data_IF_904631165756
#
_entry.id   IF_904631165756
#
_cell.length_a   1.000
_cell.length_b   1.000
_cell.length_c   1.000
_cell.angle_alpha   90.00
_cell.angle_beta   90.00
_cell.angle_gamma   90.00
#
_symmetry.space_group_name_H-M   'P 1'
#
loop_
_entity.id
_entity.type
_entity.pdbx_description
1 polymer ?
#
# COMPACT_ATOMS: atom_id res chain seq x y z
N UNK A 1 30.65 -7.15 -2.83
CA UNK A 1 31.25 -6.37 -2.86
C UNK A 1 29.93 -5.26 -3.46
N UNK A 2 30.07 -5.86 -4.94
CA UNK A 2 28.89 -4.81 -5.57
C UNK A 2 27.87 -4.79 -5.45
N UNK A 3 27.10 -5.78 -4.90
CA UNK A 3 25.76 -5.95 -4.71
C UNK A 3 25.15 -4.96 -3.54
N UNK A 4 25.98 -5.40 -2.34
CA UNK A 4 25.89 -4.31 -0.74
C UNK A 4 26.20 -3.04 -1.71
N UNK A 5 27.46 -2.37 -2.17
CA UNK A 5 27.11 -0.88 -2.86
C UNK A 5 26.22 -0.57 -3.43
N UNK A 6 25.56 -1.33 -4.41
CA UNK A 6 24.50 -0.53 -4.93
C UNK A 6 23.03 -0.38 -4.16
N UNK A 7 22.99 -1.29 -3.40
CA UNK A 7 22.01 -1.28 -2.01
C UNK A 7 22.65 -0.01 -1.37
N UNK A 8 23.29 0.16 -1.02
CA UNK A 8 24.45 1.25 0.19
C UNK A 8 23.91 3.06 -0.88
N UNK A 9 24.04 2.83 -2.40
CA UNK A 9 24.02 3.62 -3.25
C UNK A 9 22.13 4.27 -3.15
N UNK A 10 21.60 3.14 -3.69
CA UNK A 10 20.07 2.81 -3.65
C UNK A 10 19.13 3.30 -2.59
N UNK A 11 19.81 3.20 -1.02
CA UNK A 11 19.35 3.72 0.41
C UNK A 11 19.44 5.50 -0.02
N UNK A 12 20.82 5.71 -0.09
CA UNK A 12 21.44 6.87 -0.36
C UNK A 12 20.63 7.97 -1.59
N UNK A 13 19.82 7.27 -2.17
CA UNK A 13 19.02 8.38 -3.44
C UNK A 13 17.53 8.62 -2.89
N UNK A 14 17.44 7.58 -1.71
CA UNK A 14 15.93 7.55 -1.15
C UNK A 14 15.95 9.12 -0.91
N UNK A 15 16.95 9.92 -0.17
CA UNK A 15 17.07 10.94 0.35
C UNK A 15 16.58 11.96 -0.95
N UNK A 16 16.77 11.95 -1.53
CA UNK A 16 16.16 13.14 -2.88
C UNK A 16 14.75 12.63 -3.13
N UNK A 17 13.65 12.02 -2.81
CA UNK A 17 11.87 12.10 -2.51
C UNK A 17 11.90 12.45 -1.27
N UNK A 18 11.08 13.63 -1.49
CA UNK A 18 10.32 14.34 -0.24
C UNK A 18 9.07 13.37 0.44
N UNK A 19 8.29 12.82 -0.22
CA UNK A 19 7.14 11.80 0.21
C UNK A 19 8.01 10.34 0.79
N UNK A 20 7.58 9.93 2.24
CA UNK A 20 8.01 8.31 2.65
C UNK A 20 7.37 7.45 1.74
N UNK A 21 6.19 7.42 0.94
CA UNK A 21 5.68 6.05 0.38
C UNK A 21 6.35 5.77 -0.93
N UNK A 22 6.75 7.40 -1.69
CA UNK A 22 7.63 7.48 -2.52
C UNK A 22 9.23 6.45 -2.47
N UNK A 23 9.55 6.82 -1.04
CA UNK A 23 10.62 6.09 -0.96
C UNK A 23 10.95 4.86 -0.27
N UNK A 24 9.62 4.17 -0.36
CA UNK A 24 9.67 3.14 0.09
C UNK A 24 9.18 2.14 -1.14
N UNK A 25 8.06 2.58 -1.99
CA UNK A 25 7.99 2.30 -3.18
C UNK A 25 9.23 1.65 -4.33
N UNK A 26 10.24 3.14 -3.83
CA UNK A 26 11.77 3.08 -4.98
C UNK A 26 12.69 1.96 -4.18
N UNK A 27 12.73 2.13 -3.00
CA UNK A 27 13.13 0.63 -2.10
C UNK A 27 12.61 -1.13 -2.62
N UNK A 28 11.41 -0.69 -2.51
CA UNK A 28 10.98 -2.12 -2.65
C UNK A 28 11.13 -2.59 -4.28
N UNK A 29 10.95 -1.55 -5.24
CA UNK A 29 11.24 -2.14 -6.27
C UNK A 29 12.45 -2.61 -6.78
N UNK A 30 13.40 -1.38 -6.52
CA UNK A 30 14.78 -2.33 -6.66
C UNK A 30 15.43 -3.20 -5.94
N UNK A 31 15.15 -3.06 -4.61
CA UNK A 31 15.19 -4.53 -3.99
C UNK A 31 14.32 -5.70 -4.80
N UNK A 32 13.12 -5.80 -4.96
CA UNK A 32 12.60 -6.89 -5.69
C UNK A 32 13.08 -7.23 -7.42
N UNK A 33 14.01 -6.27 -7.87
CA UNK A 33 14.57 -6.17 -8.77
C UNK A 33 16.34 -7.32 -8.54
N UNK A 34 16.79 -6.67 -7.57
CA UNK A 34 18.37 -6.84 -7.23
C UNK A 34 17.64 -8.35 -6.60
N UNK A 35 16.93 -8.94 -5.79
CA UNK A 35 16.63 -10.14 -5.08
C UNK A 35 16.27 -11.30 -6.21
N UNK A 36 15.70 -10.88 -7.61
CA UNK A 36 15.12 -11.70 -9.06
C UNK A 36 16.36 -11.83 -9.51
N UNK A 37 17.48 -10.59 -9.77
CA UNK A 37 18.20 -11.34 -10.81
C UNK A 37 19.54 -11.65 -10.20
N UNK A 38 19.69 -11.95 -8.92
CA UNK A 38 20.56 -12.70 -7.88
C UNK A 38 19.77 -14.05 -7.92
N UNK A 39 18.61 -14.72 -7.64
CA UNK A 39 18.25 -15.65 -8.33
C UNK A 39 17.91 -16.34 -9.54
N UNK A 40 18.41 -15.59 -10.47
CA UNK A 40 18.15 -15.97 -11.96
C UNK A 40 19.95 -16.43 -12.25
N UNK A 41 20.67 -16.17 -11.31
CA UNK A 41 21.97 -16.10 -11.42
C UNK A 41 22.40 -17.30 -11.01
N UNK A 42 22.75 -18.54 -11.25
CA UNK A 42 23.17 -19.71 -10.42
C UNK A 42 24.62 -19.42 -9.43
N UNK A 43 25.73 -18.49 -10.69
CA UNK A 43 26.68 -18.06 -9.67
C UNK A 43 26.35 -17.55 -8.52
N UNK A 44 25.93 -16.24 -8.50
CA UNK A 44 25.50 -15.31 -7.63
C UNK A 44 24.29 -16.03 -6.05
N UNK A 45 23.37 -16.38 -6.73
CA UNK A 45 23.36 -17.53 -5.20
C UNK A 45 23.82 -17.98 -4.52
N UNK A 46 24.58 -19.16 -5.41
CA UNK A 46 24.98 -20.01 -4.46
C UNK A 46 26.41 -19.10 -3.76
N UNK A 47 26.54 -18.08 -4.31
CA UNK A 47 27.95 -17.05 -3.72
C UNK A 47 27.07 -16.57 -2.58
N UNK A 48 25.92 -15.79 -2.35
CA UNK A 48 25.28 -14.87 -1.55
C UNK A 48 24.76 -15.76 -0.54
N UNK A 49 24.54 -17.13 -1.29
CA UNK A 49 23.78 -17.66 0.16
C UNK A 49 21.92 -17.57 0.01
N UNK A 50 21.28 -18.85 0.28
CA UNK A 50 20.01 -18.99 0.91
C UNK A 50 19.75 -17.65 1.78
N UNK A 51 20.35 -17.55 2.56
CA UNK A 51 20.14 -17.11 4.14
C UNK A 51 19.97 -15.20 3.04
N UNK A 52 21.06 -14.50 2.81
CA UNK A 52 21.06 -13.40 2.28
C UNK A 52 20.08 -13.33 1.27
N UNK A 53 19.30 -13.86 0.47
CA UNK A 53 17.89 -14.23 -0.37
C UNK A 53 17.13 -14.08 0.83
N UNK A 54 16.77 -15.01 1.21
CA UNK A 54 15.75 -14.42 2.28
C UNK A 54 15.73 -13.09 3.08
N UNK A 55 16.52 -12.82 3.73
CA UNK A 55 16.97 -11.57 4.69
C UNK A 55 16.49 -10.47 3.66
N UNK A 56 16.99 -10.34 2.52
CA UNK A 56 16.62 -8.86 1.38
C UNK A 56 14.78 -9.33 1.27
N UNK A 57 14.87 -10.29 0.79
CA UNK A 57 13.15 -10.90 0.94
C UNK A 57 12.27 -10.04 2.27
N UNK A 58 12.79 -10.34 3.44
CA UNK A 58 12.53 -9.99 4.26
C UNK A 58 12.41 -7.95 4.01
N UNK A 59 13.08 -7.55 3.97
CA UNK A 59 13.13 -5.85 3.27
C UNK A 59 12.21 -5.60 2.41
N UNK A 60 11.85 -6.33 1.55
CA UNK A 60 11.13 -6.13 0.47
C UNK A 60 9.99 -5.73 1.13
N UNK A 61 9.25 -6.84 2.23
CA UNK A 61 7.91 -6.91 2.64
C UNK A 61 7.79 -5.82 3.87
N UNK A 62 9.01 -5.33 4.62
CA UNK A 62 9.03 -4.40 5.24
C UNK A 62 8.68 -3.13 4.68
N UNK A 63 9.41 -2.73 3.33
CA UNK A 63 9.22 -1.69 2.65
C UNK A 63 7.96 -1.22 1.92
N UNK A 64 7.47 -2.73 2.26
CA UNK A 64 5.65 -2.79 1.64
C UNK A 64 4.94 -2.34 2.20
N UNK A 65 5.26 -2.65 3.67
CA UNK A 65 4.02 -2.40 5.15
C UNK A 65 4.60 -1.17 5.43
N UNK A 66 5.89 -0.39 5.30
CA UNK A 66 6.01 1.34 5.50
C UNK A 66 5.31 1.80 3.99
N UNK A 67 5.42 1.42 2.90
CA UNK A 67 4.63 1.94 2.28
C UNK A 67 3.23 2.01 2.55
N UNK A 68 2.57 0.75 2.87
CA UNK A 68 1.04 1.12 2.87
C UNK A 68 0.71 1.56 4.05
N UNK A 69 1.49 2.12 5.43
CA UNK A 69 1.12 2.64 6.15
C UNK A 69 1.31 4.33 5.76
N UNK A 70 2.66 4.62 5.38
CA UNK A 70 2.75 5.95 4.64
C UNK A 70 1.43 6.52 3.74
N UNK A 71 1.41 5.72 2.90
CA UNK A 71 0.87 6.08 1.79
C UNK A 71 -0.94 6.20 2.23
N UNK A 72 -1.50 5.33 3.12
CA UNK A 72 -2.76 4.92 3.50
C UNK A 72 -3.06 5.46 5.15
N UNK A 73 -2.24 5.46 6.01
CA UNK A 73 -2.86 5.62 7.54
C UNK A 73 -3.73 6.82 7.53
N UNK A 74 -3.51 7.94 6.70
CA UNK A 74 -4.71 8.98 6.48
C UNK A 74 -6.12 8.72 6.25
N UNK A 75 -6.13 8.05 5.19
CA UNK A 75 -7.19 7.59 4.04
C UNK A 75 -7.58 6.98 5.31
N UNK A 76 -7.09 6.09 5.90
CA UNK A 76 -7.83 4.88 6.80
C UNK A 76 -8.23 5.39 8.00
N UNK A 77 -7.71 6.46 8.58
CA UNK A 77 -7.88 6.97 9.89
C UNK A 77 -9.49 7.53 10.09
N UNK A 78 -9.96 8.42 8.65
CA UNK A 78 -11.27 8.77 8.25
C UNK A 78 -12.36 8.04 8.74
N UNK A 79 -11.72 6.49 8.56
CA UNK A 79 -12.89 5.43 8.64
C UNK A 79 -12.85 4.98 10.15
N UNK A 80 -11.90 5.36 10.94
CA UNK A 80 -12.16 4.92 12.19
C UNK A 80 -12.88 6.10 12.88
N UNK A 81 -14.45 5.55 13.60
CA UNK A 81 -14.95 6.78 14.33
C UNK A 81 -14.05 6.34 15.89
N UNK A 82 -12.96 7.46 15.95
CA UNK A 82 -12.31 8.03 17.65
C UNK A 82 -13.46 8.60 18.31
N UNK A 83 -13.86 7.74 19.72
CA UNK A 83 -14.19 8.92 20.82
C UNK A 83 -15.95 8.57 20.54
N UNK A 84 -16.88 7.82 19.45
CA UNK A 84 -18.40 7.43 19.87
C UNK A 84 -18.28 5.70 19.82
N UNK A 85 -18.34 5.59 20.87
CA UNK A 85 -18.22 3.83 20.82
C UNK A 85 -17.14 2.83 19.65
N UNK A 86 -17.18 1.69 19.99
CA UNK A 86 -16.93 1.09 19.12
C UNK A 86 -17.86 0.67 18.04
N UNK A 87 -18.75 0.93 17.98
CA UNK A 87 -20.04 0.67 17.18
C UNK A 87 -20.22 2.24 16.60
N UNK A 88 -19.91 1.84 15.27
CA UNK A 88 -20.77 2.85 14.39
C UNK A 88 -22.23 3.27 14.03
N UNK A 89 -22.57 2.30 14.86
CA UNK A 89 -24.28 2.53 14.62
C UNK A 89 -24.77 3.49 16.20
N UNK A 90 -24.15 3.87 16.42
CA UNK A 90 -24.00 5.21 17.72
C UNK A 90 -23.46 6.29 17.43
N UNK A 91 -22.77 6.10 16.73
CA UNK A 91 -22.16 7.88 16.02
C UNK A 91 -23.58 8.82 15.27
N UNK A 92 -23.60 10.32 15.26
CA UNK A 92 -24.56 10.51 14.43
C UNK A 92 -24.38 10.76 13.06
N UNK A 93 -25.26 10.19 12.65
CA UNK A 93 -25.02 10.63 10.70
C UNK A 93 -24.82 11.29 10.43
N UNK A 94 -24.78 12.76 10.63
CA UNK A 94 -23.69 14.07 10.19
C UNK A 94 -22.35 13.70 10.27
N UNK A 95 -21.86 13.03 11.48
CA UNK A 95 -20.78 12.33 11.84
C UNK A 95 -19.67 11.57 10.95
N UNK A 96 -21.03 10.95 10.65
CA UNK A 96 -20.60 9.82 9.67
C UNK A 96 -20.39 10.19 8.15
N UNK A 97 -21.45 10.68 7.98
CA UNK A 97 -21.07 11.79 6.36
C UNK A 97 -20.68 12.28 5.96
N UNK A 98 -20.00 13.15 6.79
CA UNK A 98 -18.60 14.41 6.81
C UNK A 98 -17.54 12.97 6.88
N UNK A 99 -17.50 12.51 7.46
CA UNK A 99 -16.08 11.69 7.66
C UNK A 99 -16.20 10.46 6.20
N UNK A 100 -17.13 10.08 5.62
CA UNK A 100 -17.40 9.36 4.61
C UNK A 100 -17.42 10.91 3.09
N UNK A 101 -17.75 11.66 3.38
CA UNK A 101 -17.01 12.73 2.49
C UNK A 101 -15.45 13.11 2.30
N UNK A 102 -15.14 13.66 3.57
CA UNK A 102 -13.59 13.66 4.01
C UNK A 102 -12.25 12.07 3.35
N UNK A 103 -13.14 10.77 3.81
CA UNK A 103 -12.50 9.57 2.82
C UNK A 103 -12.83 9.98 1.47
N UNK A 104 -13.61 9.95 0.64
CA UNK A 104 -13.64 10.09 -0.70
C UNK A 104 -12.94 10.78 -1.26
N UNK A 105 -12.40 12.17 -0.79
CA UNK A 105 -11.55 12.87 -1.45
C UNK A 105 -10.18 12.95 -0.90
N UNK A 106 -9.70 12.06 -0.04
CA UNK A 106 -8.24 11.44 0.35
C UNK A 106 -7.79 10.65 -0.26
N UNK A 107 -8.99 9.61 -0.55
CA UNK A 107 -8.86 8.71 -1.25
C UNK A 107 -8.52 8.72 -2.97
N UNK A 108 -9.51 9.91 -3.53
CA UNK A 108 -9.31 10.04 -4.72
C UNK A 108 -7.97 10.90 -4.96
N UNK A 109 -7.43 11.31 -3.75
CA UNK A 109 -6.71 12.35 -3.67
C UNK A 109 -5.12 10.84 -4.18
N UNK A 110 -5.22 10.36 -2.79
CA UNK A 110 -4.48 9.34 -2.89
C UNK A 110 -4.01 8.32 -4.58
N UNK A 111 -5.20 8.09 -5.12
CA UNK A 111 -4.87 7.33 -5.82
C UNK A 111 -4.62 8.60 -7.24
N UNK A 112 -5.04 9.33 -7.65
CA UNK A 112 -4.37 10.08 -8.61
C UNK A 112 -3.06 10.38 -8.08
N UNK A 113 -2.71 10.87 -6.99
CA UNK A 113 -0.96 11.16 -7.01
C UNK A 113 -0.40 9.27 -7.39
N UNK A 114 -0.90 8.42 -7.12
CA UNK A 114 -0.55 6.93 -7.27
C UNK A 114 -0.44 6.64 -8.71
N UNK A 115 -1.09 7.51 -9.31
CA UNK A 115 -1.61 6.78 -10.83
C UNK A 115 -0.33 6.69 -11.43
N UNK A 116 0.43 7.79 -11.10
CA UNK A 116 1.78 8.16 -12.17
C UNK A 116 3.26 7.08 -11.40
N UNK A 117 2.85 5.92 -10.68
CA UNK A 117 3.70 5.42 -9.84
C UNK A 117 4.20 4.31 -10.40
N UNK A 118 5.03 3.76 -10.45
CA UNK A 118 5.45 2.71 -11.89
C UNK A 118 6.38 1.51 -10.86
N UNK A 119 5.15 0.25 -10.66
CA UNK A 119 5.78 -1.01 -9.92
C UNK A 119 6.27 -1.51 -10.89
N UNK A 120 7.42 -2.34 -11.76
CA UNK A 120 7.35 -2.86 -13.12
C UNK A 120 7.31 -4.69 -12.54
N UNK A 121 7.31 -5.48 -11.28
CA UNK A 121 7.16 -6.86 -11.05
C UNK A 121 5.51 -6.89 -10.64
N UNK A 122 5.08 -7.84 -11.73
CA UNK A 122 3.41 -7.68 -11.48
C UNK A 122 3.08 -8.34 -9.82
N UNK A 123 3.93 -9.10 -9.63
CA UNK A 123 3.72 -9.80 -8.23
C UNK A 123 3.67 -9.07 -7.07
N UNK A 124 4.67 -8.14 -7.19
CA UNK A 124 4.68 -6.95 -6.70
C UNK A 124 3.15 -6.40 -6.34
N UNK A 125 3.35 -6.10 -7.63
CA UNK A 125 1.71 -5.13 -8.07
C UNK A 125 0.76 -5.49 -7.44
N UNK A 126 0.36 -7.05 -7.48
CA UNK A 126 -0.65 -7.87 -7.17
C UNK A 126 -0.61 -7.69 -5.55
N UNK A 127 0.61 -7.71 -4.93
CA UNK A 127 0.83 -8.08 -3.31
C UNK A 127 0.43 -6.17 -2.88
N UNK A 128 1.10 -5.82 -3.03
CA UNK A 128 0.77 -4.09 -2.72
C UNK A 128 -1.16 -4.08 -2.98
N UNK A 129 -1.48 -4.22 -3.85
CA UNK A 129 -2.95 -4.15 -4.00
C UNK A 129 -3.85 -5.07 -3.40
N UNK A 130 -3.33 -6.09 -2.94
CA UNK A 130 -4.20 -6.80 -1.76
C UNK A 130 -3.84 -6.29 -0.72
N UNK A 131 -2.48 -6.07 0.30
CA UNK A 131 -2.44 -5.57 1.20
C UNK A 131 -3.19 -4.03 1.45
N UNK A 132 -3.39 -3.35 0.18
CA UNK A 132 -4.15 -2.02 0.19
C UNK A 132 -5.52 -2.13 0.46
N UNK A 133 -6.01 -3.05 -0.05
CA UNK A 133 -7.75 -3.79 0.26
C UNK A 133 -7.74 -4.07 1.73
N UNK A 134 -6.91 -4.98 2.08
CA UNK A 134 -7.21 -5.48 3.53
C UNK A 134 -6.81 -4.33 4.20
N UNK A 135 -6.27 -3.32 4.41
CA UNK A 135 -6.13 -1.96 4.99
C UNK A 135 -7.41 -1.15 5.23
N UNK A 136 -7.84 -1.12 3.85
CA UNK A 136 -8.98 -0.14 3.49
C UNK A 136 -10.64 -0.65 3.48
N UNK A 137 -10.43 -1.89 2.97
CA UNK A 137 -11.97 -2.45 2.86
C UNK A 137 -12.74 -2.79 4.31
N UNK A 138 -11.84 -3.40 5.14
CA UNK A 138 -12.93 -3.62 6.84
C UNK A 138 -13.06 -2.65 6.93
N UNK A 139 -12.49 -1.36 7.01
CA UNK A 139 -13.13 -0.17 8.55
C UNK A 139 -13.50 0.53 7.06
N UNK A 140 -13.93 0.48 6.02
CA UNK A 140 -14.96 0.91 5.21
C UNK A 140 -16.25 0.53 5.50
N UNK A 141 -16.36 -1.53 5.31
CA UNK A 141 -17.56 -1.67 5.11
C UNK A 141 -18.29 -1.65 6.96
N UNK A 142 -17.43 -1.30 8.11
CA UNK A 142 -17.98 -0.96 9.28
C UNK A 142 -18.37 0.16 9.69
N UNK A 143 -17.80 1.13 7.98
CA UNK A 143 -18.51 2.70 8.91
C UNK A 143 -19.78 2.50 7.84
N UNK A 144 -19.71 1.94 6.90
CA UNK A 144 -21.08 1.67 6.36
C UNK A 144 -22.26 0.75 6.17
N UNK A 145 -22.31 0.27 7.42
CA UNK A 145 -23.34 -0.73 8.34
C UNK A 145 -24.33 0.08 8.81
N UNK A 146 -24.13 1.91 8.81
CA UNK A 146 -25.39 2.46 9.52
C UNK A 146 -25.82 3.39 8.39
N UNK A 147 -25.11 3.37 6.85
CA UNK A 147 -25.59 4.15 6.14
C UNK A 147 -25.45 3.75 4.89
N UNK A 148 -26.23 2.92 4.32
CA UNK A 148 -25.90 2.32 2.95
C UNK A 148 -26.52 1.09 2.00
N UNK A 149 -27.16 0.78 2.32
CA UNK A 149 -28.36 -0.56 1.31
C UNK A 149 -28.11 -0.11 -0.13
N UNK A 150 -27.40 1.05 -0.55
CA UNK A 150 -27.69 1.57 -2.15
C UNK A 150 -26.02 1.73 -2.76
N UNK A 151 -24.86 1.64 -1.64
CA UNK A 151 -23.23 1.97 -2.60
C UNK A 151 -23.41 0.58 -3.33
N UNK A 152 -23.91 -0.62 -2.92
CA UNK A 152 -23.53 -1.95 -3.78
C UNK A 152 -24.00 -1.91 -5.47
N UNK A 153 -25.41 -1.17 -5.67
CA UNK A 153 -25.19 -0.59 -6.80
C UNK A 153 -24.68 0.12 -7.82
N UNK A 154 -23.58 0.91 -7.37
CA UNK A 154 -23.00 1.70 -7.93
C UNK A 154 -21.41 1.77 -7.68
N UNK A 155 -21.42 0.44 -6.28
CA UNK A 155 -19.58 0.15 -6.45
C UNK A 155 -19.29 -0.58 -7.38
N UNK A 156 -20.06 -1.71 -8.50
CA UNK A 156 -19.67 -1.96 -9.18
C UNK A 156 -19.17 -1.66 -10.90
N UNK A 157 -19.20 -0.26 -10.82
CA UNK A 157 -19.26 0.46 -11.83
C UNK A 157 -17.86 1.63 -12.27
N UNK A 158 -18.11 1.83 -10.29
CA UNK A 158 -16.89 2.92 -9.86
C UNK A 158 -15.20 2.54 -10.20
N UNK A 159 -14.82 3.15 -9.83
CA UNK A 159 -12.96 3.25 -10.04
C UNK A 159 -12.33 1.93 -8.83
N UNK A 160 -13.63 2.01 -7.85
CA UNK A 160 -13.63 0.74 -6.69
C UNK A 160 -13.08 -0.25 -6.74
N UNK A 161 -14.37 -0.87 -7.65
CA UNK A 161 -14.61 -1.78 -8.25
C UNK A 161 -13.31 -2.51 -9.12
N UNK A 162 -12.99 -1.82 -9.89
CA UNK A 162 -12.05 -2.09 -11.24
C UNK A 162 -10.93 -1.95 -10.30
N UNK A 163 -9.97 -1.62 -9.45
CA UNK A 163 -8.64 -1.25 -8.87
C UNK A 163 -9.03 -2.44 -7.64
N UNK A 164 -9.32 -3.17 -7.36
CA UNK A 164 -9.55 -4.15 -6.50
C UNK A 164 -10.17 -5.91 -6.98
N UNK A 165 -10.79 -5.55 -8.33
CA UNK A 165 -11.03 -7.15 -9.31
C UNK A 165 -10.17 -7.40 -10.39
N UNK A 166 -9.35 -6.47 -10.52
CA UNK A 166 -8.48 -7.07 -11.86
C UNK A 166 -7.02 -7.29 -11.53
#
# INVERSE_FOLDING_TARGET
ACVLYLMSNLEAKTKAYTDPAQRHLFLMNNWRYIVSKVRDSEGLASLLGAEWIRNQGAKVKQNQAWYQRSAWEKVVSTLVLQGATADASLAPRTVVREKMRIFSNLFDENVKEQSWWIVPDEQLQREMRSGVAEMVVPPYQLSGKGAVGEVYSRGASGPFGRALCG
#
